data_IF_299452884276
#
_entry.id   IF_299452884276
#
_cell.length_a   1.000
_cell.length_b   1.000
_cell.length_c   1.000
_cell.angle_alpha   90.00
_cell.angle_beta   90.00
_cell.angle_gamma   90.00
#
_symmetry.space_group_name_H-M   'P 1'
#
loop_
_entity.id
_entity.type
_entity.pdbx_description
1 polymer ?
#
# COMPACT_ATOMS: atom_id res chain seq x y z
N UNK A 1 4.84 6.88 8.99
CA UNK A 1 5.85 5.49 8.37
C UNK A 1 5.69 5.55 7.69
N UNK A 2 6.36 4.88 6.26
CA UNK A 2 6.56 4.51 4.97
C UNK A 2 6.63 2.84 5.15
N UNK A 3 6.13 2.21 4.26
CA UNK A 3 5.81 0.87 3.83
C UNK A 3 5.19 0.28 2.53
N UNK A 4 5.49 -1.04 2.20
CA UNK A 4 4.97 -1.33 1.31
C UNK A 4 3.16 -1.85 1.51
N UNK A 5 2.13 -1.59 0.89
CA UNK A 5 0.74 -1.32 1.04
C UNK A 5 0.92 -2.91 1.20
N UNK A 6 1.24 -4.05 0.48
CA UNK A 6 1.12 -5.30 0.28
C UNK A 6 2.19 -6.04 0.09
N UNK A 7 2.75 -7.35 0.91
CA UNK A 7 4.10 -8.13 0.44
C UNK A 7 4.39 -8.40 -1.04
N UNK A 8 3.42 -8.71 -1.98
CA UNK A 8 3.49 -9.04 -3.00
C UNK A 8 2.41 -7.87 -4.42
N UNK A 9 3.11 -7.68 -5.19
CA UNK A 9 1.83 -7.56 -6.15
C UNK A 9 0.19 -8.38 -6.38
N UNK A 10 -0.31 -8.20 -6.95
CA UNK A 10 -1.84 -9.38 -7.45
C UNK A 10 -1.31 -10.43 -7.65
N UNK A 11 -1.87 -11.25 -7.03
CA UNK A 11 -2.30 -12.47 -7.07
C UNK A 11 -3.22 -12.69 -8.17
N UNK A 12 -2.60 -14.17 -8.79
CA UNK A 12 -3.90 -14.46 -9.87
C UNK A 12 -5.88 -15.02 -8.84
N UNK A 13 -6.38 -14.93 -9.68
CA UNK A 13 -8.01 -15.43 -9.53
C UNK A 13 -7.73 -16.66 -8.84
N UNK A 14 -8.10 -17.33 -7.80
CA UNK A 14 -7.69 -18.51 -7.40
C UNK A 14 -6.80 -18.84 -6.30
N UNK A 15 -5.47 -18.17 -6.54
CA UNK A 15 -4.70 -18.38 -6.20
C UNK A 15 -4.39 -18.72 -4.42
N UNK A 16 -5.02 -18.16 -3.79
CA UNK A 16 -4.86 -18.12 -2.37
C UNK A 16 -6.52 -18.90 -2.19
N UNK A 17 -7.09 -19.43 -2.26
CA UNK A 17 -8.34 -19.66 -1.97
C UNK A 17 -8.26 -21.13 -1.18
N UNK A 18 -7.47 -21.89 -1.38
CA UNK A 18 -7.25 -23.25 -0.39
C UNK A 18 -6.49 -22.74 0.64
N UNK A 19 -5.95 -21.88 1.48
CA UNK A 19 -4.93 -21.70 2.39
C UNK A 19 -5.67 -20.13 3.01
N UNK A 20 -6.50 -20.46 4.04
CA UNK A 20 -7.31 -18.98 4.03
C UNK A 20 -5.72 -18.46 4.89
N UNK A 21 -4.61 -18.52 5.44
CA UNK A 21 -3.65 -18.53 5.77
C UNK A 21 -2.52 -17.62 4.59
N UNK A 22 -2.73 -18.14 3.71
CA UNK A 22 -2.09 -17.38 2.41
C UNK A 22 -3.06 -16.07 2.19
N UNK A 23 -3.73 -16.16 2.53
CA UNK A 23 -4.57 -14.94 2.02
C UNK A 23 -4.69 -13.64 3.54
N UNK A 24 -4.56 -13.62 4.71
CA UNK A 24 -4.24 -13.17 5.45
C UNK A 24 -3.00 -12.85 5.84
N UNK A 25 -2.03 -13.48 5.25
CA UNK A 25 -1.00 -13.12 4.59
C UNK A 25 -0.63 -11.67 3.87
N UNK A 26 -1.43 -11.23 3.12
CA UNK A 26 -1.77 -10.20 2.18
C UNK A 26 -1.97 -8.88 3.15
N UNK A 27 -2.32 -9.12 3.88
CA UNK A 27 -2.91 -7.90 4.97
C UNK A 27 -2.08 -7.97 5.82
N UNK A 28 -0.96 -7.77 6.15
CA UNK A 28 0.92 -8.01 7.14
C UNK A 28 1.10 -6.53 7.61
N UNK A 29 0.90 -5.92 6.75
CA UNK A 29 1.31 -4.37 6.23
C UNK A 29 -0.03 -3.43 6.47
N UNK A 30 -1.63 -3.99 6.44
CA UNK A 30 -2.26 -3.04 6.73
C UNK A 30 -3.02 -3.03 7.82
N UNK A 31 -3.43 -4.67 8.30
CA UNK A 31 -3.95 -3.99 9.76
C UNK A 31 -3.37 -3.82 11.29
N UNK A 32 -2.07 -3.29 11.09
CA UNK A 32 -1.27 -2.48 11.95
C UNK A 32 -1.76 -1.01 12.13
N UNK A 33 -2.52 -0.30 10.88
CA UNK A 33 -3.23 0.93 11.09
C UNK A 33 -4.57 0.84 11.64
N UNK A 34 -4.99 -0.06 11.10
CA UNK A 34 -6.36 -0.54 11.97
C UNK A 34 -6.30 -0.47 13.26
N UNK A 35 -5.75 -1.61 13.94
CA UNK A 35 -5.54 -2.01 15.44
C UNK A 35 -4.81 -0.55 15.77
N UNK A 36 -4.71 0.11 15.48
CA UNK A 36 -3.76 1.76 16.50
C UNK A 36 -4.62 2.57 16.34
N UNK A 37 -5.87 2.71 15.36
CA UNK A 37 -6.32 3.66 15.19
C UNK A 37 -6.34 4.79 14.22
N UNK A 38 -5.33 4.84 13.30
CA UNK A 38 -4.35 5.91 12.96
C UNK A 38 -4.63 5.84 11.02
N UNK A 39 -4.97 7.10 10.59
CA UNK A 39 -5.05 7.29 9.39
C UNK A 39 -3.59 6.50 8.50
N UNK A 40 -4.27 5.66 7.12
CA UNK A 40 -3.12 5.00 6.58
C UNK A 40 -3.70 5.57 5.06
N UNK A 41 -2.89 5.88 3.94
CA UNK A 41 -2.87 5.75 2.62
C UNK A 41 -2.05 4.62 1.75
N UNK A 42 -2.66 4.22 0.74
CA UNK A 42 -1.65 3.07 -0.49
C UNK A 42 -2.07 4.49 -1.32
N UNK A 43 -1.01 4.64 -2.03
CA UNK A 43 -0.19 5.37 -3.43
C UNK A 43 0.60 4.45 -4.55
N UNK A 44 -0.11 4.30 -6.23
CA UNK A 44 1.21 3.90 -6.59
C UNK A 44 2.37 4.61 -6.81
N UNK A 45 3.66 3.75 -6.56
CA UNK A 45 5.13 3.68 -6.55
C UNK A 45 5.97 3.28 -7.62
N UNK A 46 4.97 2.32 -8.18
CA UNK A 46 5.78 1.59 -9.61
C UNK A 46 4.80 0.79 -9.80
N UNK A 47 5.79 -0.18 -10.76
CA UNK A 47 5.11 -1.98 -10.84
C UNK A 47 6.38 -2.87 -10.67
N UNK A 48 5.77 -4.23 -11.06
CA UNK A 48 6.70 -5.07 -10.80
C UNK A 48 5.90 -6.29 -11.79
N UNK A 49 6.80 -6.66 -12.49
CA UNK A 49 6.42 -7.91 -13.51
C UNK A 49 4.65 -7.24 -14.30
N UNK A 50 4.55 -5.96 -14.28
CA UNK A 50 3.58 -5.24 -15.39
C UNK A 50 2.74 -5.33 -14.13
N UNK A 51 2.46 -5.48 -13.07
CA UNK A 51 1.76 -5.21 -12.23
C UNK A 51 1.66 -4.42 -11.31
N UNK A 52 0.97 -3.37 -11.00
CA UNK A 52 1.12 -1.69 -9.79
C UNK A 52 1.63 -2.69 -8.75
N UNK A 53 2.57 -2.29 -8.05
CA UNK A 53 2.95 -1.68 -6.60
C UNK A 53 2.77 -0.75 -6.04
N UNK A 54 1.97 -0.94 -4.29
CA UNK A 54 1.70 -0.24 -3.69
C UNK A 54 2.78 0.29 -2.66
N UNK A 55 2.67 1.86 -2.21
CA UNK A 55 3.23 2.08 -1.26
C UNK A 55 2.42 2.71 -0.41
N UNK A 56 2.43 2.58 1.19
CA UNK A 56 1.53 2.92 2.58
C UNK A 56 2.31 4.06 3.33
N UNK A 57 1.18 4.78 3.16
CA UNK A 57 1.85 5.87 4.64
C UNK A 57 0.88 6.04 5.27
N UNK A 58 1.33 5.83 6.82
CA UNK A 58 0.74 5.76 7.81
C UNK A 58 1.13 6.97 8.66
N UNK A 59 0.49 7.82 9.39
CA UNK A 59 0.08 8.80 9.63
C UNK A 59 -0.33 8.53 11.40
N UNK A 60 0.19 9.95 12.43
CA UNK A 60 -0.30 9.87 13.92
C UNK A 60 -1.87 10.18 13.25
N UNK A 61 -2.64 10.20 14.58
CA UNK A 61 -3.72 10.49 14.70
C UNK A 61 -4.00 11.89 13.90
N UNK A 62 -5.11 12.11 13.47
CA UNK A 62 -5.65 13.00 12.39
C UNK A 62 -4.31 14.07 11.82
N UNK A 63 -3.24 13.22 11.16
CA UNK A 63 -2.41 13.44 10.40
C UNK A 63 -2.55 13.74 9.22
N UNK A 64 -3.57 13.23 8.25
CA UNK A 64 -3.72 13.24 7.01
C UNK A 64 -3.24 14.42 6.23
N UNK A 65 -3.24 15.61 6.68
CA UNK A 65 -2.53 16.87 6.29
C UNK A 65 -0.84 16.51 5.51
N UNK A 66 -0.47 15.70 6.81
CA UNK A 66 0.98 15.54 6.29
C UNK A 66 1.03 14.19 5.65
N UNK A 67 0.14 13.52 5.36
CA UNK A 67 0.13 12.23 4.69
C UNK A 67 -0.41 12.84 3.03
N UNK A 68 -1.24 13.64 2.89
CA UNK A 68 -1.31 14.49 1.61
C UNK A 68 0.21 15.45 1.24
N UNK A 69 0.84 15.69 1.93
CA UNK A 69 1.95 16.54 1.32
C UNK A 69 2.65 15.17 1.05
N UNK A 70 2.88 14.38 1.58
CA UNK A 70 3.59 13.50 0.95
C UNK A 70 3.50 12.58 0.04
N UNK A 71 2.31 12.05 0.04
CA UNK A 71 1.70 11.88 -1.05
C UNK A 71 2.20 12.29 -2.45
N UNK A 72 1.53 13.60 -2.36
CA UNK A 72 2.10 14.18 -3.68
C UNK A 72 3.43 14.94 -4.24
N UNK A 73 4.43 14.92 -3.13
CA UNK A 73 5.62 15.01 -2.82
C UNK A 73 5.70 13.41 -4.22
N UNK A 74 5.34 12.21 -3.81
CA UNK A 74 5.61 11.09 -4.22
C UNK A 74 5.23 10.84 -5.61
N UNK A 75 3.96 11.66 -5.86
CA UNK A 75 3.38 11.69 -7.04
C UNK A 75 4.17 12.72 -8.05
N UNK A 76 4.80 13.68 -7.88
CA UNK A 76 5.06 14.54 -8.43
C UNK A 76 6.64 13.60 -8.67
N UNK A 77 7.57 13.07 -8.40
CA UNK A 77 8.64 12.68 -8.28
C UNK A 77 8.82 11.41 -9.01
N UNK A 78 7.94 10.41 -9.14
CA UNK A 78 7.41 9.10 -9.47
C UNK A 78 6.70 9.64 -11.03
N UNK A 79 6.13 10.58 -11.09
CA UNK A 79 5.77 11.08 -12.87
C UNK A 79 4.59 9.54 -13.32
N UNK A 80 4.27 9.25 -14.47
CA UNK A 80 3.42 8.66 -14.97
C UNK A 80 3.60 7.39 -15.06
N UNK A 81 5.21 7.53 -15.14
CA UNK A 81 5.71 5.93 -15.17
C UNK A 81 5.11 5.02 -13.75
N UNK A 82 4.89 5.63 -12.72
CA UNK A 82 4.32 4.81 -11.78
C UNK A 82 2.38 4.49 -11.60
N UNK A 83 2.23 4.92 -12.86
CA UNK A 83 0.65 5.08 -12.64
C UNK A 83 0.26 4.68 -14.24
N UNK A 84 0.79 4.54 -15.26
CA UNK A 84 0.60 3.76 -16.59
C UNK A 84 1.10 2.03 -16.54
#
# INVERSE_FOLDING_TARGET
LFTPTTPSTAFELGAKINDPYEMYLSDIFTVTANLAGVPAMSIPIGRVDGLPAGGQIIGPHFGEQAMFRTAFALERSLGAEAHQ
#
